data_IF_276396407240
#
_entry.id   IF_276396407240
#
_cell.length_a   1.000
_cell.length_b   1.000
_cell.length_c   1.000
_cell.angle_alpha   90.00
_cell.angle_beta   90.00
_cell.angle_gamma   90.00
#
_symmetry.space_group_name_H-M   'P 1'
#
loop_
_entity.id
_entity.type
_entity.pdbx_description
1 polymer ?
#
# COMPACT_ATOMS: atom_id res chain seq x y z
N UNK A 1 9.79 17.39 1.03
CA UNK A 1 8.93 17.40 0.68
C UNK A 1 7.90 16.25 0.51
N UNK A 2 7.26 15.20 1.35
CA UNK A 2 7.47 13.88 0.72
C UNK A 2 6.44 13.55 -0.02
N UNK A 3 7.48 13.04 -1.45
CA UNK A 3 6.81 13.03 -2.67
C UNK A 3 5.94 11.78 -2.49
N UNK A 4 5.96 10.99 -2.10
CA UNK A 4 5.58 9.42 -2.05
C UNK A 4 4.20 8.72 -0.60
N UNK A 5 3.44 8.43 -0.82
CA UNK A 5 2.54 7.95 -0.24
C UNK A 5 1.91 6.72 -0.66
N UNK A 6 1.38 6.17 0.52
CA UNK A 6 1.68 4.36 0.19
C UNK A 6 0.19 4.08 0.62
N UNK A 7 -0.95 3.14 0.57
CA UNK A 7 -1.82 2.95 0.99
C UNK A 7 -2.15 2.07 0.91
N UNK A 8 -2.45 1.13 2.15
CA UNK A 8 -2.72 -0.54 2.41
C UNK A 8 -4.02 -0.53 2.27
N UNK A 9 -4.59 -1.14 1.75
CA UNK A 9 -5.84 -1.41 2.01
C UNK A 9 -5.99 -2.95 2.17
N UNK A 10 -6.77 -2.86 3.46
CA UNK A 10 -6.89 -4.30 3.76
C UNK A 10 -8.62 -4.80 4.76
N UNK A 11 -8.86 -5.72 4.99
CA UNK A 11 -10.07 -6.28 6.30
C UNK A 11 -9.32 -6.86 7.18
N UNK A 12 -9.97 -6.91 7.99
CA UNK A 12 -9.28 -7.43 9.55
C UNK A 12 -9.86 -8.91 9.22
N UNK A 13 -10.53 -9.59 8.77
CA UNK A 13 -10.52 -11.20 8.40
C UNK A 13 -10.17 -11.72 7.46
N UNK A 14 -8.84 -11.06 6.90
CA UNK A 14 -8.22 -11.41 6.01
C UNK A 14 -6.70 -12.08 6.08
N UNK A 15 -6.46 -13.21 6.15
CA UNK A 15 -5.48 -14.21 6.35
C UNK A 15 -4.04 -13.66 5.64
N UNK A 16 -3.94 -13.64 4.17
CA UNK A 16 -3.34 -12.54 3.48
C UNK A 16 -2.92 -11.55 3.83
N UNK A 17 -4.17 -10.35 4.15
CA UNK A 17 -3.79 -9.42 4.75
C UNK A 17 -3.08 -8.98 5.81
N UNK A 18 -3.19 -10.23 6.87
CA UNK A 18 -2.54 -10.02 7.84
C UNK A 18 -0.96 -10.38 7.71
N UNK A 19 -0.45 -11.24 6.91
CA UNK A 19 1.22 -11.60 5.79
C UNK A 19 1.64 -9.97 5.38
N UNK A 20 0.73 -9.31 4.29
CA UNK A 20 0.78 -8.16 4.08
C UNK A 20 1.18 -7.16 4.83
N UNK A 21 0.36 -6.81 5.93
CA UNK A 21 0.83 -5.76 7.20
C UNK A 21 2.03 -5.94 7.82
N UNK A 22 2.89 -7.26 8.06
CA UNK A 22 3.87 -7.53 8.54
C UNK A 22 4.93 -7.09 7.60
N UNK A 23 4.81 -7.32 6.38
CA UNK A 23 5.70 -6.62 5.30
C UNK A 23 5.77 -5.16 5.03
N UNK A 24 4.41 -4.53 5.37
CA UNK A 24 4.02 -3.16 5.15
C UNK A 24 4.81 -2.53 6.77
N UNK A 25 4.88 -3.51 8.12
CA UNK A 25 5.11 -2.56 9.15
C UNK A 25 6.79 -2.42 8.72
N UNK A 26 7.85 -4.09 7.81
CA UNK A 26 9.05 -3.48 7.51
C UNK A 26 9.51 -2.28 6.99
N UNK A 27 8.68 -2.20 6.09
CA UNK A 27 8.95 -0.98 4.61
C UNK A 27 8.88 0.24 5.56
N UNK A 28 7.85 0.31 6.38
CA UNK A 28 7.50 1.83 6.94
C UNK A 28 9.08 1.93 7.77
N UNK A 29 9.38 1.01 8.48
CA UNK A 29 10.74 1.43 8.97
C UNK A 29 12.06 1.64 7.75
N UNK A 30 11.87 0.91 6.89
CA UNK A 30 12.95 1.19 5.97
C UNK A 30 12.93 2.30 4.38
N UNK A 31 11.51 2.91 5.33
CA UNK A 31 11.47 3.95 4.28
C UNK A 31 10.84 5.21 4.77
N UNK A 32 11.95 5.83 5.98
CA UNK A 32 11.04 6.85 6.69
C UNK A 32 10.68 8.01 5.68
N UNK A 33 11.10 8.27 4.37
CA UNK A 33 10.52 9.41 3.85
C UNK A 33 9.16 9.54 2.91
N UNK A 34 8.60 7.99 2.93
CA UNK A 34 7.23 7.52 2.22
C UNK A 34 6.38 7.38 3.35
N UNK A 35 5.07 8.36 3.08
CA UNK A 35 4.08 8.26 4.24
C UNK A 35 3.31 7.14 3.76
N UNK A 36 3.49 5.95 4.65
CA UNK A 36 2.02 5.36 4.85
C UNK A 36 0.96 5.50 5.70
N UNK A 37 -0.33 4.49 4.77
CA UNK A 37 -1.39 5.01 5.50
C UNK A 37 -2.09 3.36 5.50
N UNK A 38 -3.18 3.11 6.34
CA UNK A 38 -3.76 1.75 6.76
C UNK A 38 -5.22 2.32 6.20
N UNK A 39 -6.21 1.46 5.48
CA UNK A 39 -7.35 1.40 5.02
C UNK A 39 -8.10 0.35 5.43
N UNK A 40 -8.93 0.32 6.15
CA UNK A 40 -10.36 -0.97 5.89
C UNK A 40 -10.80 -0.88 5.65
N UNK A 41 -10.75 -1.23 4.20
CA UNK A 41 -12.74 -1.70 3.17
C UNK A 41 -13.41 -1.60 3.78
N UNK A 42 -13.59 -2.10 5.13
CA UNK A 42 -15.09 -2.12 5.70
C UNK A 42 -15.81 -1.01 5.72
N UNK A 43 -15.14 0.14 6.47
CA UNK A 43 -15.30 1.17 6.52
C UNK A 43 -15.47 2.63 5.80
N UNK A 44 -14.26 2.09 4.34
CA UNK A 44 -14.44 3.17 3.27
C UNK A 44 -15.07 2.47 2.01
N UNK A 45 -16.35 2.33 1.46
CA UNK A 45 -16.42 1.18 0.24
C UNK A 45 -16.23 1.98 -0.90
N UNK A 46 -16.82 3.68 -0.58
CA UNK A 46 -16.75 4.58 -1.67
C UNK A 46 -15.50 4.66 -2.20
N UNK A 47 -14.26 4.33 -1.38
CA UNK A 47 -13.42 4.99 -1.96
C UNK A 47 -12.77 3.49 -2.48
N UNK A 48 -12.81 2.21 -2.10
CA UNK A 48 -12.93 1.06 -2.98
C UNK A 48 -13.39 1.21 -4.55
N UNK A 49 -14.56 1.95 -4.70
CA UNK A 49 -15.04 2.50 -6.04
C UNK A 49 -14.65 3.28 -6.44
N UNK A 50 -13.72 4.19 -5.79
CA UNK A 50 -13.35 5.55 -6.50
C UNK A 50 -11.99 5.09 -6.73
N UNK A 51 -11.16 4.31 -6.44
CA UNK A 51 -10.22 3.54 -6.86
C UNK A 51 -10.47 2.41 -7.32
N UNK A 52 -10.90 1.49 -7.91
CA UNK A 52 -11.79 0.88 -8.65
C UNK A 52 -10.74 -0.86 -7.67
N UNK A 53 -10.98 -0.88 -6.65
CA UNK A 53 -10.04 -1.65 -5.92
C UNK A 53 -11.07 -3.36 -6.27
N UNK A 54 -10.08 -4.27 -6.89
CA UNK A 54 -10.48 -5.86 -6.99
C UNK A 54 -10.32 -6.42 -5.97
N UNK A 55 -9.49 -6.41 -4.80
CA UNK A 55 -9.16 -7.17 -3.85
C UNK A 55 -8.19 -6.96 -2.85
N UNK A 56 -8.68 -7.36 -2.04
CA UNK A 56 -6.87 -7.00 -0.90
C UNK A 56 -6.30 -8.47 -0.36
N UNK A 57 -5.43 -8.01 0.06
CA UNK A 57 -4.54 -6.89 0.07
C UNK A 57 -3.98 -6.17 -1.21
N UNK A 58 -4.14 -5.15 -0.92
CA UNK A 58 -3.63 -4.17 -1.80
C UNK A 58 -2.70 -2.60 -1.68
N UNK A 59 -1.75 -2.40 -2.15
CA UNK A 59 -0.89 -1.32 -1.95
C UNK A 59 -1.37 -0.43 -3.44
N UNK A 60 -1.98 0.69 -2.57
CA UNK A 60 -2.17 2.35 -3.99
C UNK A 60 -1.24 2.68 -3.16
N UNK A 61 0.05 3.20 -4.47
CA UNK A 61 1.12 3.76 -4.66
C UNK A 61 0.73 5.23 -5.33
N UNK A 62 0.80 6.23 -4.39
CA UNK A 62 0.41 7.87 -5.03
C UNK A 62 2.11 8.58 -5.27
N UNK A 63 2.09 9.63 -6.40
CA UNK A 63 3.39 10.56 -6.40
C UNK A 63 2.24 11.55 -6.94
N UNK A 64 3.34 12.67 -6.46
CA UNK A 64 2.65 14.14 -6.22
C UNK A 64 0.69 14.21 -6.31
N UNK A 65 0.65 13.10 -5.76
CA UNK A 65 -0.99 13.19 -5.28
C UNK A 65 -1.81 11.93 -6.49
N UNK A 66 -1.18 11.86 -7.27
CA UNK A 66 -1.48 11.15 -8.57
C UNK A 66 -1.27 9.38 -8.54
N UNK A 67 -2.33 8.67 -8.29
CA UNK A 67 -2.13 6.86 -8.44
C UNK A 67 -1.27 6.51 -9.28
N UNK A 68 -0.16 6.21 -9.20
CA UNK A 68 0.48 5.77 -10.42
C UNK A 68 1.00 3.98 -10.53
N UNK A 69 0.11 3.69 -8.87
CA UNK A 69 0.41 1.97 -9.12
C UNK A 69 -0.40 1.46 -7.97
N UNK A 70 -0.90 0.42 -8.43
CA UNK A 70 -1.51 -0.57 -7.84
C UNK A 70 -0.50 -2.14 -7.47
N UNK A 71 -0.61 -2.52 -6.28
CA UNK A 71 -0.10 -3.91 -6.15
C UNK A 71 -0.65 -4.94 -5.24
N UNK A 72 -1.71 -5.37 -5.81
CA UNK A 72 -2.27 -7.02 -5.74
C UNK A 72 -1.43 -8.14 -4.85
N UNK A 73 -0.29 -8.50 -5.70
CA UNK A 73 0.66 -9.39 -5.22
C UNK A 73 2.26 -9.06 -4.28
N UNK A 74 2.01 -8.95 -3.55
CA UNK A 74 3.08 -8.26 -2.05
C UNK A 74 4.30 -9.29 -2.29
N UNK A 75 4.24 -10.53 -3.06
CA UNK A 75 5.66 -11.34 -3.48
C UNK A 75 6.76 -11.11 -2.09
N UNK A 76 8.06 -10.43 -2.08
CA UNK A 76 8.23 -10.10 -1.15
C UNK A 76 8.79 -8.68 -0.59
N UNK A 77 9.11 -8.45 0.68
CA UNK A 77 9.44 -7.45 1.33
C UNK A 77 10.57 -6.56 0.32
N UNK A 78 11.80 -7.62 -0.14
CA UNK A 78 12.81 -7.06 -1.17
C UNK A 78 12.43 -6.28 -2.48
N UNK A 79 11.00 -7.33 -3.10
CA UNK A 79 10.11 -6.61 -3.80
C UNK A 79 9.84 -5.37 -3.69
N UNK A 80 8.96 -5.21 -2.87
CA UNK A 80 8.42 -4.29 -2.70
C UNK A 80 9.28 -3.09 -2.10
N UNK A 81 9.99 -3.03 -1.30
CA UNK A 81 10.97 -1.97 -1.04
C UNK A 81 11.61 -1.69 -2.27
N UNK A 82 12.48 -2.21 -3.52
CA UNK A 82 13.09 -2.00 -4.79
C UNK A 82 11.73 -1.21 -5.71
N UNK A 83 10.23 -1.63 -5.25
CA UNK A 83 9.19 -1.11 -5.97
C UNK A 83 8.81 0.59 -5.98
N UNK A 84 8.73 0.71 -4.16
CA UNK A 84 8.51 1.85 -3.55
C UNK A 84 10.06 2.89 -4.17
N UNK A 85 11.02 2.09 -3.74
CA UNK A 85 12.20 2.80 -3.80
C UNK A 85 12.61 3.93 -4.98
N UNK A 86 12.09 3.07 -6.27
CA UNK A 86 11.94 3.73 -7.68
C UNK A 86 11.20 4.94 -8.00
N UNK A 87 9.69 5.02 -7.13
CA UNK A 87 9.37 5.81 -7.24
C UNK A 87 9.38 7.07 -6.05
N UNK A 88 10.26 6.76 -5.16
CA UNK A 88 10.48 7.77 -4.34
C UNK A 88 12.36 8.45 -4.69
N UNK A 89 12.46 7.95 -5.65
CA UNK A 89 13.89 8.67 -6.37
C UNK A 89 13.36 9.76 -7.55
#
# INVERSE_FOLDING_TARGET
MIVVKVVYMYTPLCGTCQVASRMVDVLEQLLPTVTFERQDLNYVPDKAVEWCIESVPCLLIFQHGELVQKIYAFHSVPYLYETLRKLAE
#
